data_IF_688485625741
#
_entry.id   IF_688485625741
#
_cell.length_a   1.000
_cell.length_b   1.000
_cell.length_c   1.000
_cell.angle_alpha   90.00
_cell.angle_beta   90.00
_cell.angle_gamma   90.00
#
_symmetry.space_group_name_H-M   'P 1'
#
loop_
_entity.id
_entity.type
_entity.pdbx_description
1 polymer ?
#
# COMPACT_ATOMS: atom_id res chain seq x y z
N UNK A 1 22.93 4.62 -61.27
CA UNK A 1 22.25 3.14 -61.36
C UNK A 1 23.50 2.58 -60.61
N UNK A 2 23.38 2.08 -59.73
CA UNK A 2 23.92 0.83 -58.71
C UNK A 2 23.29 -0.43 -59.36
N UNK A 3 24.44 -0.96 -60.48
CA UNK A 3 23.64 -2.02 -61.09
C UNK A 3 23.64 -3.46 -60.18
N UNK A 4 23.15 -4.53 -60.33
CA UNK A 4 22.96 -5.99 -59.90
C UNK A 4 23.64 -5.95 -58.77
N UNK A 5 24.79 -5.86 -58.58
CA UNK A 5 25.89 -6.13 -57.05
C UNK A 5 25.27 -5.34 -55.85
N UNK A 6 24.16 -3.76 -56.26
CA UNK A 6 23.56 -3.45 -55.37
C UNK A 6 22.38 -4.21 -54.37
N UNK A 7 21.38 -5.02 -55.79
CA UNK A 7 20.55 -6.04 -55.52
C UNK A 7 20.73 -7.18 -54.59
N UNK A 8 22.07 -7.76 -54.78
CA UNK A 8 22.55 -9.08 -53.92
C UNK A 8 23.33 -8.31 -52.70
N UNK A 9 23.78 -7.39 -52.34
CA UNK A 9 23.68 -6.71 -51.16
C UNK A 9 22.71 -6.45 -50.13
N UNK A 10 21.12 -5.77 -50.73
CA UNK A 10 20.15 -5.61 -50.39
C UNK A 10 19.62 -6.88 -50.04
N UNK A 11 19.42 -7.79 -50.46
CA UNK A 11 19.05 -9.33 -50.05
C UNK A 11 19.29 -10.15 -49.54
N UNK A 12 20.85 -10.11 -49.37
CA UNK A 12 22.20 -10.61 -48.22
C UNK A 12 21.86 -9.74 -46.93
N UNK A 13 21.64 -8.86 -46.83
CA UNK A 13 21.17 -7.81 -45.89
C UNK A 13 19.76 -7.95 -45.19
N UNK A 14 18.34 -8.20 -46.05
CA UNK A 14 17.39 -8.66 -46.05
C UNK A 14 16.79 -9.85 -45.49
N UNK A 15 18.09 -10.95 -45.86
CA UNK A 15 18.11 -12.51 -45.21
C UNK A 15 18.82 -12.87 -44.31
N UNK A 16 20.27 -12.16 -44.00
CA UNK A 16 21.05 -12.33 -42.89
C UNK A 16 20.44 -11.37 -41.81
N UNK A 17 20.02 -10.54 -41.91
CA UNK A 17 18.96 -9.48 -40.75
C UNK A 17 18.32 -10.11 -39.72
N UNK A 18 17.35 -10.67 -40.68
CA UNK A 18 16.08 -11.30 -39.14
C UNK A 18 16.71 -12.53 -38.88
N UNK A 19 17.42 -13.80 -40.20
CA UNK A 19 18.43 -14.72 -39.53
C UNK A 19 19.30 -14.38 -37.90
N UNK A 20 19.84 -13.19 -38.47
CA UNK A 20 21.11 -12.72 -37.10
C UNK A 20 20.34 -12.32 -36.05
N UNK A 21 19.09 -11.82 -36.16
CA UNK A 21 18.03 -11.12 -35.17
C UNK A 21 18.10 -12.76 -34.38
N UNK A 22 17.35 -13.58 -34.96
CA UNK A 22 16.48 -14.88 -34.48
C UNK A 22 18.03 -16.19 -34.06
N UNK A 23 18.65 -15.91 -34.39
CA UNK A 23 20.27 -16.62 -33.58
C UNK A 23 20.42 -16.12 -32.44
N UNK A 24 20.43 -14.43 -32.45
CA UNK A 24 20.86 -13.96 -31.14
C UNK A 24 20.10 -14.24 -30.02
N UNK A 25 18.51 -13.88 -30.57
CA UNK A 25 17.61 -13.75 -29.88
C UNK A 25 16.63 -15.08 -29.26
N UNK A 26 16.69 -16.17 -29.98
CA UNK A 26 16.52 -17.36 -29.92
C UNK A 26 17.64 -18.55 -29.22
N UNK A 27 18.53 -17.87 -29.07
CA UNK A 27 19.19 -18.58 -27.73
C UNK A 27 18.85 -19.14 -26.44
N UNK A 28 17.80 -20.63 -26.22
CA UNK A 28 17.27 -20.83 -25.07
C UNK A 28 17.88 -20.08 -23.80
N UNK A 29 19.68 -19.91 -24.05
CA UNK A 29 20.25 -19.65 -22.65
C UNK A 29 19.80 -18.06 -22.38
N UNK A 30 19.84 -17.17 -23.62
CA UNK A 30 19.27 -15.69 -23.53
C UNK A 30 17.73 -15.67 -23.12
N UNK A 31 17.40 -16.75 -23.87
CA UNK A 31 15.79 -16.50 -23.11
C UNK A 31 15.83 -16.45 -21.44
N UNK A 32 15.88 -17.68 -20.85
CA UNK A 32 16.05 -18.07 -19.65
C UNK A 32 16.86 -16.61 -18.42
N UNK A 33 18.15 -16.20 -19.07
CA UNK A 33 19.04 -14.85 -18.42
C UNK A 33 18.28 -13.77 -17.88
N UNK A 34 17.36 -13.29 -19.70
CA UNK A 34 16.88 -11.98 -19.53
C UNK A 34 15.30 -11.61 -19.64
N UNK A 35 14.93 -12.91 -19.96
CA UNK A 35 12.99 -13.16 -19.70
C UNK A 35 12.54 -13.37 -18.44
N UNK A 36 12.84 -14.62 -18.12
CA UNK A 36 11.87 -15.64 -17.06
C UNK A 36 12.45 -14.75 -15.61
N UNK A 37 13.88 -14.03 -15.87
CA UNK A 37 13.74 -12.99 -13.88
C UNK A 37 12.94 -11.90 -14.39
N UNK A 38 12.51 -11.19 -15.21
CA UNK A 38 11.64 -9.87 -15.40
C UNK A 38 10.50 -10.74 -15.28
N UNK A 39 10.04 -11.49 -15.60
CA UNK A 39 8.58 -12.38 -15.57
C UNK A 39 7.85 -12.59 -14.51
N UNK A 40 9.14 -12.68 -13.43
CA UNK A 40 9.14 -13.76 -11.84
C UNK A 40 9.47 -12.48 -10.72
N UNK A 41 9.37 -10.97 -11.51
CA UNK A 41 9.60 -10.37 -10.75
C UNK A 41 8.22 -9.17 -11.20
N UNK A 42 7.27 -9.15 -12.27
CA UNK A 42 6.22 -9.02 -13.26
C UNK A 42 4.96 -9.73 -12.40
N UNK A 43 5.35 -10.94 -12.08
CA UNK A 43 4.28 -11.99 -11.54
C UNK A 43 4.17 -12.04 -10.36
N UNK A 44 3.71 -11.79 -9.44
CA UNK A 44 3.61 -12.17 -7.76
C UNK A 44 3.90 -13.58 -7.99
N UNK A 45 4.83 -14.49 -7.12
CA UNK A 45 5.10 -15.66 -7.39
C UNK A 45 4.18 -16.39 -6.58
N UNK A 46 3.80 -17.36 -7.18
CA UNK A 46 2.94 -18.83 -6.73
C UNK A 46 3.04 -18.87 -5.43
N UNK A 47 3.96 -18.87 -4.49
CA UNK A 47 4.35 -18.95 -3.35
C UNK A 47 3.57 -18.21 -2.17
N UNK A 48 3.91 -16.29 -2.64
CA UNK A 48 3.48 -15.04 -2.25
C UNK A 48 1.86 -14.96 -2.09
N UNK A 49 1.05 -15.55 -2.93
CA UNK A 49 -0.29 -15.51 -3.45
C UNK A 49 -1.06 -16.22 -2.43
N UNK A 50 -1.68 -15.70 -1.61
CA UNK A 50 -2.82 -16.16 -0.60
C UNK A 50 -3.12 -17.33 -1.45
N UNK A 51 -3.36 -18.63 -0.56
CA UNK A 51 -4.26 -19.52 -1.46
C UNK A 51 -5.24 -20.10 -0.42
N UNK A 52 -6.76 -20.03 -0.79
CA UNK A 52 -7.90 -19.40 -0.06
C UNK A 52 -8.24 -21.43 0.39
N UNK A 53 -8.09 -21.51 1.50
CA UNK A 53 -8.14 -22.95 1.74
C UNK A 53 -9.41 -23.66 1.49
N UNK A 54 -9.26 -25.03 0.77
CA UNK A 54 -9.57 -25.42 -0.16
C UNK A 54 -10.47 -27.08 1.05
N UNK A 55 -9.82 -27.09 1.86
CA UNK A 55 -10.66 -28.08 3.18
C UNK A 55 -11.12 -27.77 4.10
N UNK A 56 -12.10 -28.66 4.18
CA UNK A 56 -12.53 -28.21 5.94
C UNK A 56 -11.67 -28.49 6.75
N UNK A 57 -10.70 -28.87 7.13
CA UNK A 57 -9.58 -28.88 8.00
C UNK A 57 -9.29 -28.04 7.85
N UNK A 58 -8.69 -27.41 6.49
CA UNK A 58 -7.91 -25.94 6.51
C UNK A 58 -8.74 -24.35 6.93
N UNK A 59 -9.71 -24.63 6.15
CA UNK A 59 -11.13 -24.06 6.97
C UNK A 59 -11.16 -23.60 8.23
N UNK A 60 -11.11 -25.06 9.01
CA UNK A 60 -10.79 -24.42 10.78
C UNK A 60 -10.04 -23.98 11.11
N UNK A 61 -8.25 -24.28 10.59
CA UNK A 61 -7.30 -23.59 11.40
C UNK A 61 -7.39 -22.07 11.15
N UNK A 62 -7.40 -21.57 9.31
CA UNK A 62 -7.56 -20.37 8.89
C UNK A 62 -8.33 -19.15 9.91
N UNK A 63 -9.81 -20.19 10.77
CA UNK A 63 -10.54 -19.26 11.28
C UNK A 63 -9.94 -19.06 12.81
N UNK A 64 -9.68 -19.95 13.56
CA UNK A 64 -8.70 -19.94 14.51
C UNK A 64 -7.54 -19.13 14.10
N UNK A 65 -7.21 -18.62 13.88
CA UNK A 65 -5.88 -17.84 12.99
C UNK A 65 -6.28 -16.53 13.06
N UNK A 66 -7.86 -16.42 12.32
CA UNK A 66 -8.51 -15.23 12.55
C UNK A 66 -9.10 -14.90 13.86
N UNK A 67 -9.89 -15.42 14.34
CA UNK A 67 -10.09 -15.43 15.70
C UNK A 67 -8.78 -14.50 16.63
N UNK A 68 -7.84 -15.18 16.75
CA UNK A 68 -6.49 -14.67 17.84
C UNK A 68 -6.55 -13.35 16.89
N UNK A 69 -6.06 -13.52 15.52
CA UNK A 69 -6.07 -11.52 15.15
C UNK A 69 -6.34 -11.23 15.64
N UNK A 70 -7.90 -11.54 15.51
CA UNK A 70 -9.38 -9.89 15.62
C UNK A 70 -8.96 -9.83 17.40
N UNK A 71 -8.58 -10.93 18.66
CA UNK A 71 -8.47 -10.60 19.72
C UNK A 71 -6.73 -10.07 19.90
N UNK A 72 -5.62 -10.24 19.04
CA UNK A 72 -4.47 -8.92 19.20
C UNK A 72 -4.54 -7.93 19.11
N UNK A 73 -5.54 -7.91 17.82
CA UNK A 73 -5.70 -6.10 17.28
C UNK A 73 -6.88 -5.76 18.80
N UNK A 74 -7.54 -5.94 19.02
CA UNK A 74 -8.49 -5.59 20.24
C UNK A 74 -7.64 -5.21 21.12
N UNK A 75 -6.84 -6.10 21.67
CA UNK A 75 -5.92 -5.86 22.92
C UNK A 75 -4.99 -4.89 22.35
N UNK A 76 -4.20 -4.71 21.39
CA UNK A 76 -3.39 -3.65 20.75
C UNK A 76 -4.01 -2.19 20.67
N UNK A 77 -5.66 -2.37 20.89
CA UNK A 77 -6.34 -1.00 20.71
C UNK A 77 -6.64 -0.85 21.94
N UNK A 78 -6.67 -1.62 23.19
CA UNK A 78 -7.51 -1.53 24.41
C UNK A 78 -5.93 -0.99 25.15
N UNK A 79 -4.90 -1.35 24.98
CA UNK A 79 -3.57 -0.63 25.23
C UNK A 79 -3.31 0.24 25.09
N UNK A 80 -3.57 0.66 23.64
CA UNK A 80 -3.07 2.16 23.09
C UNK A 80 -3.85 3.27 23.57
N UNK A 81 -5.18 2.95 23.98
CA UNK A 81 -6.40 3.95 24.59
C UNK A 81 -6.27 4.07 26.08
N UNK A 82 -5.76 2.83 27.00
CA UNK A 82 -5.21 3.05 28.41
C UNK A 82 -4.19 3.87 28.15
N UNK A 83 -3.35 3.54 27.67
CA UNK A 83 -1.63 4.40 27.68
C UNK A 83 -2.30 5.98 26.71
N UNK A 84 -2.93 6.61 26.03
CA UNK A 84 -3.23 7.98 25.89
C UNK A 84 -4.01 8.45 27.08
N UNK A 85 -5.33 7.65 27.95
CA UNK A 85 -5.59 8.00 28.98
C UNK A 85 -4.88 8.60 30.07
N UNK A 86 -3.95 7.87 30.46
CA UNK A 86 -2.95 7.45 31.55
C UNK A 86 -1.45 8.91 31.22
N UNK A 87 -1.04 9.35 29.95
CA UNK A 87 -0.66 10.30 29.18
C UNK A 87 -1.37 12.02 29.64
N UNK A 88 -3.35 11.54 29.18
CA UNK A 88 -3.55 13.12 29.51
C UNK A 88 -4.33 13.21 30.59
N UNK A 89 -4.16 12.58 31.62
CA UNK A 89 -3.65 12.60 33.12
C UNK A 89 -3.24 13.21 33.82
N UNK A 90 -1.28 12.95 32.99
CA UNK A 90 -0.11 13.64 33.60
C UNK A 90 -0.59 14.70 33.26
N UNK A 91 -0.69 14.99 32.18
CA UNK A 91 -0.78 16.60 31.76
C UNK A 91 -1.95 17.63 31.87
N UNK A 92 -2.94 17.06 32.40
CA UNK A 92 -3.76 18.22 32.92
C UNK A 92 -3.63 18.01 34.80
N UNK A 93 -2.95 16.97 35.36
CA UNK A 93 -2.64 17.55 36.74
C UNK A 93 -1.26 18.23 36.40
N UNK A 94 -0.07 18.46 35.72
CA UNK A 94 0.76 19.19 35.07
C UNK A 94 0.35 20.32 35.10
N UNK A 95 -0.26 20.82 34.28
CA UNK A 95 -0.74 22.13 33.89
C UNK A 95 -1.57 22.79 34.59
N UNK A 96 -2.75 21.58 35.90
CA UNK A 96 -3.33 22.14 36.94
C UNK A 96 -2.24 22.82 38.31
N UNK A 97 -0.71 21.92 38.41
CA UNK A 97 0.36 22.24 39.06
C UNK A 97 1.01 23.79 38.92
N UNK A 98 0.84 23.80 37.70
CA UNK A 98 1.37 25.10 37.01
C UNK A 98 0.55 26.56 37.16
N UNK A 99 -0.58 26.12 37.13
CA UNK A 99 -1.59 28.25 37.09
C UNK A 99 -1.87 28.19 38.62
N UNK A 100 -1.21 27.89 40.03
CA UNK A 100 -1.64 28.65 40.86
C UNK A 100 -0.92 29.93 41.56
N UNK A 101 0.35 29.63 40.52
CA UNK A 101 1.08 30.87 41.33
C UNK A 101 2.06 31.56 39.35
N UNK A 102 0.97 32.99 39.00
CA UNK A 102 1.34 33.85 38.50
C UNK A 102 0.05 35.10 37.95
N UNK A 103 -0.60 35.87 38.57
CA UNK A 103 -0.96 36.83 38.14
C UNK A 103 0.13 38.09 37.78
N UNK A 104 0.30 38.63 36.71
CA UNK A 104 0.31 40.09 36.33
C UNK A 104 0.70 40.06 35.07
N UNK A 105 -0.04 41.42 34.24
CA UNK A 105 0.55 42.22 33.45
C UNK A 105 1.43 41.87 32.71
N UNK A 106 0.54 42.10 31.14
CA UNK A 106 1.44 42.93 29.81
C UNK A 106 0.82 43.18 28.66
N UNK A 107 0.32 43.75 28.08
CA UNK A 107 1.05 44.25 26.83
C UNK A 107 1.31 43.15 25.46
N UNK A 108 0.36 43.46 25.00
CA UNK A 108 0.37 42.74 23.20
C UNK A 108 1.91 43.20 22.57
N UNK A 109 2.02 42.72 21.65
CA UNK A 109 1.23 42.96 20.15
C UNK A 109 1.29 41.58 18.95
N UNK A 110 0.37 42.51 18.15
CA UNK A 110 -0.03 41.39 16.77
C UNK A 110 0.99 40.97 16.14
N UNK A 111 0.65 39.52 15.56
CA UNK A 111 1.25 39.02 14.51
C UNK A 111 0.21 38.80 13.14
N UNK A 112 0.86 39.69 12.44
CA UNK A 112 0.61 39.92 11.04
C UNK A 112 -0.06 38.64 10.31
N UNK A 113 -1.38 38.29 9.66
CA UNK A 113 -2.07 37.35 8.79
C UNK A 113 -0.93 36.58 7.70
N UNK A 114 -0.63 35.72 7.92
CA UNK A 114 0.25 34.92 6.53
C UNK A 114 -1.31 34.82 5.79
N UNK A 115 -1.75 34.90 4.73
CA UNK A 115 -3.28 34.74 3.65
C UNK A 115 -2.37 32.82 3.62
N UNK A 116 -3.35 32.42 4.13
CA UNK A 116 -3.71 30.92 3.95
C UNK A 116 -4.36 30.41 2.21
N UNK A 117 -3.70 29.81 1.67
CA UNK A 117 -3.68 29.19 0.29
C UNK A 117 -4.69 28.32 0.35
N UNK A 118 -5.87 28.50 -0.67
CA UNK A 118 -7.42 28.21 -0.61
C UNK A 118 -7.11 26.10 -1.06
N UNK A 119 -7.77 25.59 -0.03
CA UNK A 119 -8.60 24.04 -0.63
C UNK A 119 -7.95 22.81 -0.74
N UNK A 120 -7.17 22.35 0.00
CA UNK A 120 -7.69 20.38 0.12
C UNK A 120 -7.66 19.95 1.22
N UNK A 121 -9.32 20.12 1.03
CA UNK A 121 -10.45 19.23 1.74
C UNK A 121 -11.43 18.48 0.99
N UNK A 122 -10.76 17.53 0.40
CA UNK A 122 -12.32 17.06 -0.37
C UNK A 122 -11.71 15.62 -0.38
N UNK A 123 -11.33 15.25 0.64
CA UNK A 123 -11.41 13.74 1.01
C UNK A 123 -11.78 12.82 2.31
N UNK A 124 -12.30 13.66 3.40
CA UNK A 124 -12.75 13.59 4.44
C UNK A 124 -14.27 12.93 4.44
N UNK A 125 -14.64 11.90 3.36
CA UNK A 125 -15.80 10.64 3.70
C UNK A 125 -15.13 9.35 4.18
N UNK A 126 -14.87 8.68 5.23
CA UNK A 126 -14.71 7.89 5.97
C UNK A 126 -16.27 7.26 6.52
N UNK A 127 -16.69 6.76 5.66
CA UNK A 127 -17.49 5.73 6.38
C UNK A 127 -17.94 5.04 7.36
N UNK A 128 -18.66 5.65 8.26
CA UNK A 128 -18.42 5.18 9.52
C UNK A 128 -18.80 3.42 9.78
N UNK A 129 -17.82 2.82 10.62
CA UNK A 129 -17.87 1.56 10.49
C UNK A 129 -19.31 0.95 11.22
N UNK A 130 -20.22 1.30 11.13
CA UNK A 130 -21.80 1.20 11.64
C UNK A 130 -23.09 0.54 10.47
N UNK A 131 -22.54 0.49 8.97
CA UNK A 131 -23.72 0.61 8.01
C UNK A 131 -23.46 -0.96 7.93
N UNK A 132 -22.71 -1.49 7.95
CA UNK A 132 -22.85 -2.75 7.90
C UNK A 132 -24.25 -3.75 8.71
N UNK A 133 -24.00 -3.34 10.00
CA UNK A 133 -24.84 -4.14 10.96
C UNK A 133 -26.24 -3.37 10.68
N UNK A 134 -26.61 -2.63 9.75
CA UNK A 134 -27.90 -1.96 9.64
C UNK A 134 -28.60 -2.98 8.08
N UNK A 135 -27.96 -3.58 7.12
CA UNK A 135 -27.80 -3.84 5.96
C UNK A 135 -28.40 -5.53 6.44
N UNK A 136 -27.68 -5.86 7.01
CA UNK A 136 -28.42 -7.87 7.34
C UNK A 136 -29.23 -7.49 7.83
N UNK A 137 -30.00 -6.65 8.53
CA UNK A 137 -31.27 -6.93 9.48
C UNK A 137 -32.71 -6.28 8.11
N UNK A 138 -32.32 -6.12 7.22
CA UNK A 138 -33.01 -5.90 6.06
C UNK A 138 -33.20 -6.70 4.66
N UNK A 139 -32.31 -8.19 5.21
CA UNK A 139 -32.99 -9.26 4.33
C UNK A 139 -33.58 -10.70 4.89
N UNK A 140 -33.54 -10.34 6.51
CA UNK A 140 -34.38 -11.29 7.18
C UNK A 140 -35.95 -10.73 7.23
N UNK A 141 -36.71 -10.40 6.62
CA UNK A 141 -38.15 -10.03 6.63
C UNK A 141 -38.68 -10.21 5.16
#
# INVERSE_FOLDING_TARGET
MAGPNLEVFKFGLYLFFPLAIMVHYGDPDWYRKHVLPIRDEFWPRENTLFKPPRNSTDLKSTLEEMKEQRLARRDARLAGEAAGKLGQQQEVTKARTSSSSSSSSSSRPSPVPHTAAPGTSFWTSRGTPADWEKADRRRLV
#
